data_IF_052850160576
#
_entry.id   IF_052850160576
#
_cell.length_a   1.000
_cell.length_b   1.000
_cell.length_c   1.000
_cell.angle_alpha   90.00
_cell.angle_beta   90.00
_cell.angle_gamma   90.00
#
_symmetry.space_group_name_H-M   'P 1'
#
loop_
_entity.id
_entity.type
_entity.pdbx_description
1 polymer ?
#
# COMPACT_ATOMS: atom_id res chain seq x y z
N UNK A 1 15.80 8.87 -12.53
CA UNK A 1 15.38 7.74 -11.97
C UNK A 1 14.11 7.76 -12.05
N UNK A 2 12.67 7.58 -12.55
CA UNK A 2 11.43 8.09 -12.50
C UNK A 2 10.88 7.95 -11.30
N UNK A 3 10.77 8.72 -10.46
CA UNK A 3 10.32 8.35 -9.17
C UNK A 3 8.89 7.86 -8.48
N UNK A 4 7.63 7.99 -9.69
CA UNK A 4 6.31 8.00 -9.90
C UNK A 4 6.15 6.67 -11.06
N UNK A 5 7.05 5.60 -10.56
CA UNK A 5 6.60 4.45 -11.63
C UNK A 5 5.47 3.92 -11.97
N UNK A 6 4.46 3.91 -10.84
CA UNK A 6 2.67 3.90 -10.61
C UNK A 6 1.89 4.36 -10.70
N UNK A 7 2.06 5.65 -10.64
CA UNK A 7 1.21 7.01 -11.58
C UNK A 7 0.34 6.59 -12.65
N UNK A 8 -0.91 6.70 -12.47
CA UNK A 8 -2.22 6.06 -13.02
C UNK A 8 -2.31 4.32 -12.28
N UNK A 9 -1.62 3.41 -11.80
CA UNK A 9 -2.45 2.53 -11.23
C UNK A 9 -2.88 2.51 -9.92
N UNK A 10 -4.26 1.67 -9.96
CA UNK A 10 -4.56 1.17 -9.02
C UNK A 10 -4.95 -0.34 -8.59
N UNK A 11 -4.12 -0.78 -7.65
CA UNK A 11 -4.21 -2.18 -6.78
C UNK A 11 -5.01 -2.63 -5.99
N UNK A 12 -5.91 -3.63 -6.19
CA UNK A 12 -6.32 -4.29 -4.61
C UNK A 12 -6.04 -5.75 -5.00
N UNK A 13 -6.25 -6.04 -3.28
CA UNK A 13 -5.33 -6.62 -2.53
C UNK A 13 -5.48 -7.47 -1.13
N UNK A 14 -5.73 -8.14 -0.98
CA UNK A 14 -5.67 -8.75 0.57
C UNK A 14 -4.58 -9.33 1.20
N UNK A 15 -4.45 -9.15 2.29
CA UNK A 15 -3.89 -9.43 3.23
C UNK A 15 -3.81 -11.11 3.79
N UNK A 16 -2.70 -12.24 3.88
CA UNK A 16 -3.09 -13.59 4.25
C UNK A 16 -3.90 -13.56 5.38
N UNK A 17 -3.38 -12.47 6.57
CA UNK A 17 -4.21 -12.55 7.90
C UNK A 17 -5.57 -11.71 8.14
N UNK A 18 -6.28 -11.34 6.58
CA UNK A 18 -7.60 -10.27 6.35
C UNK A 18 -7.45 -9.33 6.37
N UNK A 19 -8.37 -8.50 5.67
CA UNK A 19 -8.58 -6.91 5.41
C UNK A 19 -7.98 -7.03 3.80
N UNK A 20 -8.59 -6.12 3.37
CA UNK A 20 -8.65 -5.92 1.73
C UNK A 20 -8.21 -4.00 1.73
N UNK A 21 -7.61 -3.78 0.74
CA UNK A 21 -6.94 -2.63 0.53
C UNK A 21 -7.42 -2.51 -1.17
N UNK A 22 -7.63 -1.27 -1.06
CA UNK A 22 -7.72 -0.53 -2.99
C UNK A 22 -6.48 0.78 -2.71
N UNK A 23 -5.20 0.70 -3.03
CA UNK A 23 -4.31 1.25 -3.02
C UNK A 23 -4.51 2.21 -4.57
N UNK A 24 -4.40 3.52 -4.80
CA UNK A 24 -4.67 4.61 -5.81
C UNK A 24 -3.38 5.45 -6.30
N UNK A 25 -2.73 5.36 -7.19
CA UNK A 25 -1.16 6.10 -7.38
C UNK A 25 -1.80 7.08 -8.61
N UNK A 26 -1.20 8.37 -8.18
CA UNK A 26 -1.19 9.58 -8.84
C UNK A 26 -0.88 10.82 -9.05
N UNK A 27 -0.04 11.42 -9.68
CA UNK A 27 0.93 12.61 -9.74
C UNK A 27 1.43 12.49 -8.40
N UNK A 28 2.47 11.56 -8.14
CA UNK A 28 3.40 11.26 -7.36
C UNK A 28 2.66 10.95 -5.90
N UNK A 29 1.20 10.80 -5.76
CA UNK A 29 0.54 10.85 -4.31
C UNK A 29 -0.05 9.51 -4.90
N UNK A 30 -0.51 9.16 -3.47
CA UNK A 30 -0.98 7.35 -2.92
C UNK A 30 -2.51 7.92 -2.03
N UNK A 31 -3.57 7.23 -2.25
CA UNK A 31 -4.30 7.23 -1.78
C UNK A 31 -4.69 5.49 -1.81
N UNK A 32 -5.56 5.55 -0.23
CA UNK A 32 -5.72 4.08 0.29
C UNK A 32 -7.26 4.10 0.60
N UNK A 33 -7.98 2.63 0.27
CA UNK A 33 -9.56 2.50 1.26
C UNK A 33 -9.06 1.18 1.28
N UNK A 34 -9.09 1.23 2.99
CA UNK A 34 -9.59 -0.53 3.56
C UNK A 34 -10.99 -0.59 3.57
N UNK A 35 -11.03 -1.72 2.69
CA UNK A 35 -12.30 -2.38 2.19
C UNK A 35 -13.26 -3.12 3.54
N UNK A 36 -12.11 -4.12 5.28
CA UNK A 36 -12.84 -4.74 5.79
C UNK A 36 -12.53 -6.39 5.59
N UNK A 37 -12.49 -7.22 6.44
CA UNK A 37 -12.41 -8.20 6.20
C UNK A 37 -13.76 -9.21 5.63
N UNK A 38 -14.55 -8.85 5.70
CA UNK A 38 -16.25 -9.44 5.24
C UNK A 38 -17.06 -8.51 4.23
N UNK A 39 -17.34 -7.37 4.30
CA UNK A 39 -18.48 -6.48 4.39
C UNK A 39 -18.06 -5.43 2.69
N UNK A 40 -16.97 -5.30 2.43
CA UNK A 40 -16.22 -4.82 1.19
C UNK A 40 -17.08 -3.07 1.48
N UNK A 41 -16.58 -2.94 2.93
CA UNK A 41 -16.96 -1.43 3.26
C UNK A 41 -15.98 -0.68 3.05
N UNK A 42 -15.70 0.69 2.62
CA UNK A 42 -14.27 1.42 3.57
C UNK A 42 -14.92 1.66 5.23
N UNK A 43 -13.82 0.77 5.45
CA UNK A 43 -13.74 1.17 7.20
C UNK A 43 -12.52 2.08 7.55
N UNK A 44 -11.73 2.56 6.29
CA UNK A 44 -10.56 3.65 6.89
C UNK A 44 -9.99 3.73 5.66
N UNK A 45 -9.61 5.24 5.65
CA UNK A 45 -9.48 5.49 3.99
C UNK A 45 -8.29 6.68 4.57
N UNK A 46 -7.42 7.15 3.64
CA UNK A 46 -6.61 8.84 3.20
C UNK A 46 -5.98 8.83 1.54
N UNK A 47 -5.69 9.63 1.43
CA UNK A 47 -5.92 10.04 0.08
C UNK A 47 -4.53 11.54 0.26
N UNK A 48 -4.31 11.65 -0.81
CA UNK A 48 -2.88 12.47 -0.95
C UNK A 48 -1.48 12.82 -0.53
N UNK A 49 -1.31 11.03 -0.05
CA UNK A 49 -0.76 11.32 0.70
C UNK A 49 1.04 11.20 -0.77
N UNK A 50 2.59 11.88 -0.09
CA UNK A 50 3.26 11.62 -1.01
C UNK A 50 3.78 10.21 -0.87
N UNK A 51 4.07 9.72 -2.11
CA UNK A 51 5.04 8.61 -2.14
C UNK A 51 6.52 8.26 -3.19
N UNK A 52 6.92 7.68 -2.35
CA UNK A 52 8.18 6.99 -3.45
C UNK A 52 8.27 5.97 -4.09
N UNK A 53 8.81 5.46 -5.26
CA UNK A 53 8.84 4.21 -5.91
C UNK A 53 10.09 4.28 -6.26
N UNK A 54 10.51 2.61 -6.68
CA UNK A 54 11.54 2.25 -7.09
C UNK A 54 11.52 1.36 -7.64
N UNK A 55 11.44 1.22 -9.39
CA UNK A 55 11.18 -0.80 -10.35
C UNK A 55 12.22 -1.14 -9.91
N UNK A 56 12.32 -2.33 -9.05
CA UNK A 56 12.81 -3.73 -9.52
C UNK A 56 13.39 -4.62 -10.29
N UNK A 57 12.75 -4.11 -11.39
CA UNK A 57 12.67 -4.71 -12.39
C UNK A 57 11.67 -5.85 -12.77
N UNK A 58 11.19 -6.36 -13.77
CA UNK A 58 10.32 -7.29 -13.45
C UNK A 58 8.76 -6.73 -13.21
N UNK A 59 8.11 -5.45 -13.53
CA UNK A 59 6.98 -5.29 -13.34
C UNK A 59 6.92 -5.51 -11.59
N UNK A 60 7.82 -5.45 -11.05
CA UNK A 60 8.02 -5.08 -9.17
C UNK A 60 8.83 -4.22 -8.90
N UNK A 61 8.12 -3.62 -7.87
CA UNK A 61 8.29 -2.30 -6.86
C UNK A 61 8.37 -2.34 -5.68
N UNK A 62 9.25 -1.16 -5.44
CA UNK A 62 9.03 -0.73 -3.76
C UNK A 62 8.54 0.63 -4.13
N UNK A 63 7.59 0.61 -3.20
CA UNK A 63 7.09 1.60 -2.40
C UNK A 63 6.95 2.05 -1.04
N UNK A 64 6.52 3.50 -0.89
CA UNK A 64 6.60 3.43 0.66
C UNK A 64 6.14 4.93 0.68
N UNK A 65 5.49 5.42 1.53
CA UNK A 65 4.69 6.44 2.21
C UNK A 65 4.75 6.82 3.52
N UNK A 66 4.73 7.98 4.25
CA UNK A 66 4.65 8.48 5.13
C UNK A 66 3.77 9.27 5.74
N UNK A 67 2.95 9.12 6.64
CA UNK A 67 1.61 9.87 7.09
C UNK A 67 1.87 10.50 8.05
N UNK A 68 2.51 11.06 8.17
CA UNK A 68 3.20 11.93 9.67
C UNK A 68 1.68 12.61 10.61
N UNK A 69 0.95 13.08 10.00
CA UNK A 69 -0.48 13.54 11.03
C UNK A 69 -1.01 12.09 11.77
N UNK A 70 -1.01 10.95 11.35
CA UNK A 70 -1.22 10.02 12.60
C UNK A 70 -0.17 9.01 12.72
N UNK A 71 0.77 9.17 12.02
CA UNK A 71 2.22 8.14 12.36
C UNK A 71 2.72 7.16 12.14
N UNK A 72 1.70 6.85 10.83
CA UNK A 72 2.57 5.37 10.32
C UNK A 72 3.45 5.89 9.09
N UNK A 73 4.37 4.76 8.84
CA UNK A 73 4.86 4.75 7.87
C UNK A 73 5.01 3.24 6.93
N UNK A 74 4.17 3.10 5.49
CA UNK A 74 4.37 2.00 5.20
C UNK A 74 5.38 2.07 4.08
N UNK A 75 5.32 0.21 4.03
CA UNK A 75 6.51 0.36 2.76
C UNK A 75 5.82 -1.19 2.41
N UNK A 76 6.16 -1.26 0.80
CA UNK A 76 5.57 -2.37 0.19
C UNK A 76 5.97 -2.94 -0.73
N UNK A 77 6.24 -4.01 -1.06
CA UNK A 77 6.61 -4.28 -2.20
C UNK A 77 5.89 -4.92 -3.43
N UNK A 78 5.45 -4.66 -4.20
CA UNK A 78 4.72 -5.02 -5.28
C UNK A 78 5.42 -5.54 -6.10
N UNK A 79 4.83 -6.97 -6.87
CA UNK A 79 4.94 -7.70 -7.44
C UNK A 79 4.04 -8.30 -8.31
N UNK A 80 3.83 -7.80 -9.53
CA UNK A 80 2.89 -7.97 -10.49
C UNK A 80 3.07 -9.07 -11.04
N UNK A 81 3.98 -9.98 -10.98
CA UNK A 81 3.89 -11.15 -11.94
C UNK A 81 3.93 -12.29 -11.34
N UNK A 82 4.12 -12.07 -9.65
CA UNK A 82 3.43 -13.12 -8.98
C UNK A 82 2.47 -12.80 -8.40
N UNK A 83 1.92 -11.83 -8.74
CA UNK A 83 -0.04 -11.04 -7.31
C UNK A 83 0.56 -10.79 -6.82
N UNK A 84 1.61 -10.70 -6.04
CA UNK A 84 2.07 -10.86 -4.35
C UNK A 84 2.08 -9.38 -4.26
N UNK A 85 1.71 -9.28 -3.11
CA UNK A 85 2.50 -7.66 -2.07
C UNK A 85 3.18 -8.41 -0.63
N UNK A 86 4.14 -7.90 -0.54
CA UNK A 86 4.86 -8.13 1.18
C UNK A 86 4.54 -6.65 1.49
N UNK A 87 4.14 -6.42 2.69
CA UNK A 87 4.07 -5.24 3.58
C UNK A 87 4.81 -5.32 4.70
N UNK A 88 5.38 -4.46 5.04
CA UNK A 88 6.06 -3.97 6.29
C UNK A 88 5.97 -2.41 6.80
N UNK A 89 5.18 -2.40 7.61
CA UNK A 89 4.26 -1.02 8.18
C UNK A 89 4.82 -0.63 9.93
N UNK A 90 4.92 0.75 10.13
CA UNK A 90 5.09 1.03 11.81
C UNK A 90 3.74 2.05 11.66
N UNK A 91 2.99 1.61 12.43
CA UNK A 91 1.63 2.12 12.66
C UNK A 91 1.37 2.45 14.24
N UNK A 92 1.22 3.90 13.99
CA UNK A 92 1.15 4.74 15.16
C UNK A 92 2.70 5.27 15.89
N UNK A 93 3.49 5.29 15.33
CA UNK A 93 4.97 5.26 16.28
C UNK A 93 4.86 6.65 16.96
N UNK A 94 4.18 7.11 16.68
CA UNK A 94 3.94 8.41 17.76
C UNK A 94 3.40 8.17 19.40
N UNK A 95 2.43 6.86 19.37
CA UNK A 95 2.16 5.92 20.09
C UNK A 95 2.76 5.17 21.15
N UNK A 96 2.25 5.09 22.16
CA UNK A 96 3.17 3.60 23.27
C UNK A 96 2.24 2.26 22.74
N UNK A 97 1.04 2.38 21.91
CA UNK A 97 0.68 1.49 20.97
C UNK A 97 1.45 0.89 19.86
N UNK A 98 2.36 1.69 19.42
CA UNK A 98 2.93 1.14 17.25
C UNK A 98 2.97 -0.06 17.68
N UNK A 99 2.40 -0.60 16.23
CA UNK A 99 2.72 -1.40 15.59
C UNK A 99 3.66 -1.83 15.07
N UNK A 100 4.44 -3.20 14.68
CA UNK A 100 5.16 -3.51 13.20
C UNK A 100 3.94 -4.02 12.85
N UNK A 101 3.50 -3.82 11.72
CA UNK A 101 2.89 -4.89 10.61
C UNK A 101 3.63 -5.29 9.28
N UNK A 102 3.63 -6.67 9.40
CA UNK A 102 4.47 -7.01 8.60
C UNK A 102 3.67 -8.39 8.10
N UNK A 103 3.52 -8.21 7.06
CA UNK A 103 2.42 -9.32 6.35
C UNK A 103 2.75 -9.66 4.63
N UNK A 104 2.28 -10.77 4.41
CA UNK A 104 2.39 -11.55 2.80
C UNK A 104 0.52 -11.00 2.40
N UNK A 105 0.13 -10.55 0.67
CA UNK A 105 -0.93 -10.19 0.66
C UNK A 105 -0.84 -10.70 -0.84
N UNK A 106 -2.31 -11.37 -1.50
CA UNK A 106 -2.25 -11.76 -2.73
C UNK A 106 -3.09 -10.27 -3.46
N UNK A 107 -2.20 -9.93 -4.79
CA UNK A 107 -3.19 -8.90 -5.59
C UNK A 107 -4.28 -9.75 -6.03
N UNK A 108 -5.39 -9.03 -5.85
CA UNK A 108 -6.39 -9.18 -6.56
C UNK A 108 -6.78 -8.85 -7.95
N UNK A 109 -6.22 -7.59 -8.30
CA UNK A 109 -6.00 -6.59 -9.54
C UNK A 109 -5.17 -5.80 -9.87
N UNK A 110 -5.13 -5.01 -10.74
CA UNK A 110 -3.92 -4.39 -11.46
C UNK A 110 -5.08 -3.73 -12.25
N UNK A 111 -5.32 -2.33 -12.85
CA UNK A 111 -5.36 -1.47 -13.21
C UNK A 111 -4.59 -0.59 -13.94
N UNK A 112 -4.81 0.03 -14.98
CA UNK A 112 -3.36 0.93 -15.48
C UNK A 112 -4.27 1.68 -16.62
#
# INVERSE_FOLDING_TARGET
>A
MTEHDLDGTTIDYTYDGGGSFRVRFYDGLVAYEFLGEQTGEISRSNENIPYVCRSLGYHRYHVAWHEKNIGDFVSLIIDEGSMEVFSAALLGYESPDAIIHFEHGTILTVDR
#
